data_IF_289240112571
#
_entry.id   IF_289240112571
#
_cell.length_a   1.000
_cell.length_b   1.000
_cell.length_c   1.000
_cell.angle_alpha   90.00
_cell.angle_beta   90.00
_cell.angle_gamma   90.00
#
_symmetry.space_group_name_H-M   'P 1'
#
loop_
_entity.id
_entity.type
_entity.pdbx_description
1 polymer ?
#
# COMPACT_ATOMS: atom_id res chain seq x y z
N UNK A 1 -13.76 -3.36 14.29
CA UNK A 1 -12.62 -3.46 13.86
C UNK A 1 -12.16 -4.95 13.92
N UNK A 2 -11.81 -5.56 15.26
CA UNK A 2 -11.72 -6.89 15.57
C UNK A 2 -12.37 -8.11 14.89
N UNK A 3 -13.84 -7.84 14.73
CA UNK A 3 -14.31 -9.01 13.87
C UNK A 3 -14.30 -9.22 12.63
N UNK A 4 -14.23 -7.73 11.52
CA UNK A 4 -13.66 -7.21 10.46
C UNK A 4 -12.15 -8.26 10.11
N UNK A 5 -11.28 -7.46 11.41
CA UNK A 5 -9.84 -8.44 11.29
C UNK A 5 -10.16 -10.09 11.61
N UNK A 6 -10.55 -10.72 12.49
CA UNK A 6 -11.46 -12.13 12.41
C UNK A 6 -11.88 -12.58 10.94
N UNK A 7 -12.96 -12.18 10.46
CA UNK A 7 -13.54 -12.55 9.18
C UNK A 7 -12.33 -12.16 8.23
N UNK A 8 -11.85 -11.71 8.21
CA UNK A 8 -10.86 -11.17 7.21
C UNK A 8 -9.76 -12.51 6.56
N UNK A 9 -9.15 -12.59 7.92
CA UNK A 9 -8.43 -13.51 8.22
C UNK A 9 -8.87 -15.18 8.27
N UNK A 10 -10.09 -15.77 8.89
CA UNK A 10 -10.78 -16.47 8.24
C UNK A 10 -11.29 -17.09 6.71
N UNK A 11 -11.57 -16.12 5.99
CA UNK A 11 -11.72 -15.91 4.73
C UNK A 11 -10.43 -16.53 3.84
N UNK A 12 -9.64 -15.46 4.25
CA UNK A 12 -8.32 -15.45 3.59
C UNK A 12 -7.48 -17.03 3.91
N UNK A 13 -7.88 -17.69 5.21
CA UNK A 13 -6.96 -19.12 5.69
C UNK A 13 -7.99 -19.90 4.68
N UNK A 14 -9.51 -19.58 4.30
CA UNK A 14 -10.25 -20.98 3.51
C UNK A 14 -9.70 -20.83 2.28
N UNK A 15 -9.58 -19.32 1.67
CA UNK A 15 -9.54 -19.49 0.45
C UNK A 15 -8.32 -20.15 -0.07
N UNK A 16 -6.94 -19.62 1.44
CA UNK A 16 -5.78 -20.57 1.06
C UNK A 16 -5.59 -21.85 0.76
N UNK A 17 -6.48 -22.29 1.39
CA UNK A 17 -6.69 -23.79 1.65
C UNK A 17 -7.17 -24.39 0.73
N UNK A 18 -8.60 -23.82 -0.04
CA UNK A 18 -9.17 -24.49 -1.24
C UNK A 18 -8.34 -24.79 -2.22
N UNK A 19 -7.26 -23.66 -2.30
CA UNK A 19 -6.11 -24.10 -3.34
C UNK A 19 -5.28 -24.16 -3.33
N UNK A 20 -5.19 -25.25 -2.12
CA UNK A 20 -4.05 -26.80 -2.09
C UNK A 20 -2.56 -25.71 -1.73
N UNK A 21 -2.22 -24.61 -1.18
CA UNK A 21 -1.07 -23.79 -1.08
C UNK A 21 0.53 -24.71 -0.58
N UNK A 22 1.18 -24.56 -0.51
CA UNK A 22 2.11 -25.33 -0.70
C UNK A 22 3.27 -24.55 -0.40
N UNK A 23 4.37 -24.78 0.50
CA UNK A 23 5.65 -24.26 0.10
C UNK A 23 6.42 -23.39 -0.97
N UNK A 24 6.35 -24.41 -1.78
CA UNK A 24 6.91 -23.93 -3.98
C UNK A 24 6.16 -22.91 -4.30
N UNK A 25 4.57 -22.35 -3.66
CA UNK A 25 4.19 -21.48 -4.10
C UNK A 25 4.37 -20.11 -3.69
N UNK A 26 5.58 -19.62 -2.95
CA UNK A 26 6.13 -18.73 -2.39
C UNK A 26 7.57 -18.73 -2.53
N UNK A 27 8.30 -19.54 -3.31
CA UNK A 27 9.61 -19.91 -3.62
C UNK A 27 10.46 -19.04 -4.98
N UNK A 28 11.06 -18.29 -5.01
CA UNK A 28 11.89 -17.74 -5.73
C UNK A 28 11.10 -17.43 -7.18
N UNK A 29 11.16 -18.43 -7.71
CA UNK A 29 10.45 -18.11 -9.30
C UNK A 29 8.98 -17.04 -9.08
N UNK A 30 8.47 -17.29 -8.18
CA UNK A 30 7.03 -17.09 -7.79
C UNK A 30 7.16 -15.73 -7.44
N UNK A 31 7.97 -15.00 -6.88
CA UNK A 31 8.53 -13.60 -6.22
C UNK A 31 8.57 -12.58 -7.33
N UNK A 32 8.56 -12.84 -8.53
CA UNK A 32 8.61 -11.77 -9.92
C UNK A 32 7.17 -10.85 -9.84
N UNK A 33 8.11 -9.72 -10.25
CA UNK A 33 6.69 -8.62 -10.90
C UNK A 33 5.50 -9.05 -11.79
N UNK A 34 6.19 -10.01 -12.86
CA UNK A 34 5.13 -10.50 -14.14
C UNK A 34 4.34 -11.45 -13.31
N UNK A 35 3.34 -12.37 -13.18
CA UNK A 35 3.01 -12.98 -12.57
C UNK A 35 3.24 -14.28 -13.99
N UNK A 36 3.42 -15.55 -13.65
CA UNK A 36 2.78 -16.36 -14.32
C UNK A 36 1.22 -16.66 -14.85
N UNK A 37 0.67 -16.50 -15.33
CA UNK A 37 -0.52 -16.31 -16.08
C UNK A 37 -1.58 -17.49 -15.95
N UNK A 38 -0.94 -18.28 -14.80
CA UNK A 38 -1.88 -19.46 -14.72
C UNK A 38 -2.74 -19.17 -13.54
N UNK A 39 -3.95 -19.42 -13.64
CA UNK A 39 -5.35 -19.19 -12.51
C UNK A 39 -5.04 -19.47 -11.19
N UNK A 40 -4.72 -20.43 -11.07
CA UNK A 40 -4.06 -20.93 -9.94
C UNK A 40 -3.39 -19.86 -8.74
N UNK A 41 -2.24 -19.49 -9.78
CA UNK A 41 -1.23 -18.73 -9.40
C UNK A 41 -1.27 -17.31 -9.46
N UNK A 42 -2.66 -16.82 -10.30
CA UNK A 42 -3.56 -15.58 -10.06
C UNK A 42 -3.88 -15.44 -8.17
N UNK A 43 -4.85 -16.38 -8.40
CA UNK A 43 -5.49 -16.18 -7.27
C UNK A 43 -4.63 -16.35 -6.07
N UNK A 44 -3.95 -17.09 -5.93
CA UNK A 44 -3.11 -17.07 -4.68
C UNK A 44 -2.61 -15.48 -4.71
N UNK A 45 -1.90 -15.08 -5.86
CA UNK A 45 -1.49 -14.02 -5.85
C UNK A 45 -2.08 -12.56 -5.08
N UNK A 46 -3.79 -12.91 -5.69
CA UNK A 46 -5.11 -11.97 -5.61
C UNK A 46 -5.11 -12.17 -3.97
N UNK A 47 -5.53 -13.16 -3.37
CA UNK A 47 -5.58 -13.65 -1.96
C UNK A 47 -4.80 -13.04 -1.25
N UNK A 48 -3.48 -13.18 -1.36
CA UNK A 48 -2.43 -12.85 -0.56
C UNK A 48 -2.76 -11.03 -0.60
N UNK A 49 -2.50 -10.34 -2.27
CA UNK A 49 -2.91 -9.16 -2.17
C UNK A 49 -3.99 -8.42 -1.08
N UNK A 50 -5.40 -8.89 -1.24
CA UNK A 50 -6.49 -9.00 -0.61
C UNK A 50 -6.39 -8.72 0.98
N UNK A 51 -5.90 -9.96 1.42
CA UNK A 51 -5.58 -10.32 2.59
C UNK A 51 -4.35 -9.02 3.15
N UNK A 52 -3.10 -8.70 2.39
CA UNK A 52 -2.86 -7.54 3.11
C UNK A 52 -3.39 -5.98 3.03
N UNK A 53 -4.09 -6.06 2.06
CA UNK A 53 -4.60 -4.56 2.54
C UNK A 53 -5.54 -4.37 3.31
N UNK A 54 -6.33 -5.47 4.17
CA UNK A 54 -6.93 -5.52 4.89
C UNK A 54 -7.15 -6.11 6.30
N UNK A 55 -5.71 -6.31 6.77
CA UNK A 55 -5.00 -7.05 7.63
C UNK A 55 -4.83 -5.28 7.80
N UNK A 56 -3.48 -4.94 7.24
CA UNK A 56 -2.89 -3.68 7.36
C UNK A 56 -4.11 -2.52 7.68
N UNK A 57 -5.04 -2.56 7.41
CA UNK A 57 -5.68 -1.41 7.19
C UNK A 57 -6.91 -1.89 8.66
N UNK A 58 -7.00 -3.04 9.32
CA UNK A 58 -7.52 -3.49 10.72
C UNK A 58 -6.80 -3.14 11.51
N UNK A 59 -5.29 -3.60 11.33
CA UNK A 59 -4.60 -3.51 12.72
C UNK A 59 -3.74 -1.87 13.12
N UNK A 60 -3.51 -1.48 12.03
CA UNK A 60 -3.19 0.21 12.15
C UNK A 60 -4.40 0.52 12.69
N UNK A 61 -5.88 0.95 11.73
CA UNK A 61 -6.73 1.76 12.64
C UNK A 61 -6.96 0.75 14.03
N UNK A 62 -7.24 -0.35 14.44
CA UNK A 62 -7.45 -0.84 15.73
C UNK A 62 -6.02 0.03 17.05
N UNK A 63 -4.55 -0.25 16.08
CA UNK A 63 -3.42 0.62 16.94
C UNK A 63 -3.90 2.15 17.24
N UNK A 64 -3.92 2.69 15.93
CA UNK A 64 -4.68 4.14 16.47
C UNK A 64 -5.58 4.31 16.96
N UNK A 65 -6.69 4.08 17.23
CA UNK A 65 -8.16 4.29 17.90
C UNK A 65 -7.99 3.56 19.25
N UNK A 66 -6.95 2.92 19.71
CA UNK A 66 -6.38 2.57 20.82
C UNK A 66 -5.47 3.55 21.74
N UNK A 67 -4.68 4.22 20.74
CA UNK A 67 -3.92 5.38 21.00
C UNK A 67 -4.73 6.39 21.19
N UNK A 68 -5.48 6.66 20.29
CA UNK A 68 -6.57 7.72 19.87
C UNK A 68 -7.17 8.14 21.75
N UNK A 69 -7.66 7.16 21.86
CA UNK A 69 -8.49 6.96 23.20
C UNK A 69 -7.22 6.70 24.41
N UNK A 70 -6.02 6.39 24.32
CA UNK A 70 -5.12 6.79 25.30
C UNK A 70 -5.05 8.24 25.17
N UNK A 71 -4.49 8.63 24.63
CA UNK A 71 -3.85 10.42 24.19
C UNK A 71 -5.21 11.50 24.94
N UNK A 72 -6.47 11.39 24.19
CA UNK A 72 -7.41 12.03 24.23
C UNK A 72 -8.32 12.12 25.56
N UNK A 73 -8.53 10.31 25.55
CA UNK A 73 -9.59 10.45 26.90
C UNK A 73 -8.84 10.06 27.86
N UNK A 74 -8.12 9.64 28.03
CA UNK A 74 -7.46 9.05 29.58
C UNK A 74 -6.19 9.93 29.79
N UNK A 75 -5.33 10.56 29.18
CA UNK A 75 -4.26 11.47 29.36
C UNK A 75 -4.69 12.53 29.41
N UNK A 76 -5.79 13.27 28.48
CA UNK A 76 -6.00 14.57 27.94
C UNK A 76 -4.84 15.18 27.24
N UNK A 77 -3.75 14.86 26.92
CA UNK A 77 -2.62 15.60 26.25
C UNK A 77 -3.08 15.84 24.34
N UNK A 78 -4.11 15.06 24.07
CA UNK A 78 -4.41 15.68 22.84
C UNK A 78 -5.70 16.05 22.00
N UNK A 79 -5.98 17.37 21.36
CA UNK A 79 -7.98 16.93 20.91
C UNK A 79 -7.94 15.99 19.84
N UNK A 80 -9.00 15.52 19.91
CA UNK A 80 -9.63 14.58 19.11
C UNK A 80 -9.06 14.76 17.42
N UNK A 81 -8.87 16.24 16.89
CA UNK A 81 -8.88 16.83 15.84
C UNK A 81 -7.29 16.50 15.40
N UNK A 82 -6.75 16.33 16.36
CA UNK A 82 -5.25 16.23 16.44
C UNK A 82 -5.15 14.14 15.96
N UNK A 83 -6.07 13.35 16.15
CA UNK A 83 -5.40 12.22 15.86
C UNK A 83 -6.96 11.62 14.68
N UNK A 84 -6.30 12.57 13.38
CA UNK A 84 -7.67 12.31 11.92
C UNK A 84 -7.58 10.74 11.92
N UNK A 85 -8.32 10.42 11.04
CA UNK A 85 -8.53 8.96 10.29
C UNK A 85 -7.41 8.72 9.45
N UNK A 86 -6.46 7.44 9.53
CA UNK A 86 -5.37 7.15 9.15
C UNK A 86 -5.40 6.44 7.37
N UNK A 87 -6.53 5.94 7.44
CA UNK A 87 -7.27 5.65 6.27
C UNK A 87 -8.38 6.88 5.63
N UNK A 88 -8.78 7.10 4.32
CA UNK A 88 -10.03 7.92 3.24
C UNK A 88 -10.86 6.48 3.44
N UNK A 89 -11.71 7.17 2.06
CA UNK A 89 -12.87 6.25 1.84
C UNK A 89 -11.87 4.99 0.87
N UNK A 90 -12.51 3.79 0.83
CA UNK A 90 -12.29 3.31 -0.56
C UNK A 90 -12.85 3.20 -1.42
N UNK A 91 -13.84 3.90 -1.70
CA UNK A 91 -14.97 4.44 -2.77
C UNK A 91 -14.18 5.09 -3.76
N UNK A 92 -13.24 5.47 -3.46
CA UNK A 92 -11.86 6.73 -4.34
C UNK A 92 -10.86 5.98 -4.77
N UNK A 93 -10.59 4.57 -4.20
CA UNK A 93 -9.27 3.66 -4.38
C UNK A 93 -9.67 3.21 -6.08
N UNK A 94 -10.14 3.81 -7.31
CA UNK A 94 -10.13 2.91 -8.05
C UNK A 94 -9.39 3.45 -9.17
N UNK A 95 -7.66 4.01 -8.59
CA UNK A 95 -7.00 4.34 -10.06
C UNK A 95 -5.41 4.33 -8.12
N UNK A 96 -4.26 3.62 -9.22
CA UNK A 96 -3.34 3.75 -7.81
C UNK A 96 -2.53 4.87 -7.11
N UNK A 97 -3.18 6.16 -8.08
CA UNK A 97 -3.27 7.26 -7.51
C UNK A 97 -3.81 7.65 -6.26
N UNK A 98 -5.43 7.13 -6.25
CA UNK A 98 -5.96 7.67 -5.56
C UNK A 98 -6.14 6.69 -4.54
N UNK A 99 -5.75 5.62 -5.08
CA UNK A 99 -5.60 4.53 -3.46
C UNK A 99 -4.29 5.18 -2.77
N UNK A 100 -3.49 5.30 -3.08
CA UNK A 100 -2.22 6.21 -2.00
C UNK A 100 -2.53 7.62 -1.66
N UNK A 101 -2.75 8.41 -2.06
CA UNK A 101 -3.39 9.70 -1.86
C UNK A 101 -4.72 9.80 -1.33
N UNK A 102 -6.00 9.11 -1.34
CA UNK A 102 -7.11 10.00 -0.74
C UNK A 102 -7.41 8.17 0.19
N UNK A 103 -7.32 7.25 -0.17
CA UNK A 103 -7.34 6.19 0.06
C UNK A 103 -6.64 5.45 1.72
N UNK A 104 -5.20 5.38 1.34
CA UNK A 104 -4.31 4.26 2.18
C UNK A 104 -3.37 5.30 2.99
N UNK A 105 -2.83 5.12 4.01
CA UNK A 105 -2.22 5.98 4.94
C UNK A 105 -2.34 7.26 4.91
N UNK A 106 -3.09 8.25 5.26
CA UNK A 106 -3.06 9.43 4.63
C UNK A 106 -2.05 10.21 6.19
N UNK A 107 -1.31 9.64 7.06
CA UNK A 107 -0.63 10.03 7.92
C UNK A 107 0.88 10.13 7.90
N UNK A 108 1.48 9.33 6.29
CA UNK A 108 2.70 9.75 6.41
C UNK A 108 2.87 10.57 5.60
N UNK A 109 1.58 10.70 4.38
CA UNK A 109 1.92 12.44 4.10
C UNK A 109 2.09 13.67 5.02
N UNK A 110 1.67 13.44 6.44
CA UNK A 110 1.50 15.03 7.44
C UNK A 110 2.63 14.95 8.14
N UNK A 111 3.23 13.21 8.51
CA UNK A 111 4.27 13.14 9.25
C UNK A 111 5.76 13.30 8.82
N UNK A 112 5.32 13.19 7.31
CA UNK A 112 7.03 13.82 6.60
C UNK A 112 6.84 14.64 6.07
N UNK A 113 6.13 15.36 5.51
CA UNK A 113 6.39 16.85 4.60
C UNK A 113 7.44 17.16 5.44
N UNK A 114 7.71 17.36 7.00
CA UNK A 114 8.48 18.17 7.59
C UNK A 114 10.34 17.33 7.54
N UNK A 115 10.08 16.11 7.01
CA UNK A 115 11.22 15.77 6.59
C UNK A 115 11.57 15.77 4.72
N UNK A 116 10.49 16.38 3.90
CA UNK A 116 10.88 16.68 2.74
C UNK A 116 11.60 17.92 2.70
N UNK A 117 12.60 18.24 1.71
CA UNK A 117 13.96 18.95 0.92
C UNK A 117 12.81 20.81 1.07
N UNK A 118 13.92 21.48 1.25
CA UNK A 118 12.68 22.86 1.37
C UNK A 118 12.16 23.15 -0.11
N UNK A 119 13.09 22.96 -1.14
CA UNK A 119 12.58 22.70 -2.58
C UNK A 119 11.65 22.35 -3.22
N UNK A 120 11.24 21.17 -2.24
CA UNK A 120 9.91 20.52 -2.41
C UNK A 120 8.56 21.11 -1.46
N UNK A 121 9.07 21.42 -0.65
CA UNK A 121 8.41 22.11 0.74
C UNK A 121 7.53 23.07 -0.10
N UNK A 122 8.44 24.16 -0.57
CA UNK A 122 7.66 25.39 -0.69
C UNK A 122 6.40 25.60 -1.88
N UNK A 123 5.57 25.58 -1.13
CA UNK A 123 4.20 25.86 -2.26
C UNK A 123 4.55 27.00 -3.39
N UNK A 124 4.50 26.95 -4.17
CA UNK A 124 4.35 27.95 -5.50
C UNK A 124 3.08 28.73 -5.64
N UNK A 125 3.77 29.96 -5.40
CA UNK A 125 3.15 31.43 -5.29
C UNK A 125 2.67 32.07 -6.72
N UNK A 126 3.37 31.00 -7.84
CA UNK A 126 3.20 31.71 -9.52
C UNK A 126 2.68 30.15 -10.45
N UNK A 127 1.41 30.24 -10.69
CA UNK A 127 0.43 29.47 -11.42
C UNK A 127 1.20 29.41 -12.54
N UNK A 128 2.25 28.55 -12.66
CA UNK A 128 3.31 27.82 -13.62
C UNK A 128 2.77 26.50 -14.02
N UNK A 129 2.02 25.40 -14.80
CA UNK A 129 1.60 24.57 -14.63
C UNK A 129 2.44 23.65 -14.73
N UNK A 130 3.56 24.12 -15.68
CA UNK A 130 4.66 22.74 -16.19
C UNK A 130 5.64 22.41 -14.93
N UNK A 131 5.79 23.54 -13.99
CA UNK A 131 6.60 23.14 -12.96
C UNK A 131 5.66 22.34 -11.43
N UNK A 132 4.61 22.82 -11.44
CA UNK A 132 3.56 21.54 -10.77
C UNK A 132 4.17 20.32 -10.93
N UNK A 133 4.05 19.73 -12.65
CA UNK A 133 3.81 18.46 -12.47
C UNK A 133 5.30 18.01 -12.00
N UNK A 134 6.69 18.50 -12.31
CA UNK A 134 7.72 17.65 -11.90
C UNK A 134 8.22 18.02 -10.28
N UNK A 135 7.43 18.98 -10.13
CA UNK A 135 7.61 19.30 -8.10
C UNK A 135 6.56 18.21 -7.57
N UNK A 136 5.53 17.87 -8.16
CA UNK A 136 4.64 17.10 -7.39
C UNK A 136 5.12 15.98 -7.48
N UNK A 137 5.86 15.14 -8.51
CA UNK A 137 6.13 14.23 -9.28
C UNK A 137 7.34 13.62 -8.52
N UNK A 138 8.30 14.85 -8.13
CA UNK A 138 9.59 14.65 -7.29
C UNK A 138 9.00 14.66 -5.62
N UNK A 139 8.05 15.79 -5.21
CA UNK A 139 7.04 14.90 -3.85
C UNK A 139 6.69 13.84 -3.71
N UNK A 140 5.85 12.93 -4.99
CA UNK A 140 5.45 11.82 -5.10
C UNK A 140 6.51 10.49 -4.65
N UNK A 141 7.88 11.29 -5.72
CA UNK A 141 8.43 10.02 -5.32
C UNK A 141 9.77 10.14 -3.75
N UNK A 142 9.73 11.52 -3.45
CA UNK A 142 9.83 11.28 -1.97
C UNK A 142 9.15 10.61 -1.25
N UNK A 143 7.92 10.92 -1.21
CA UNK A 143 7.13 9.79 -0.19
C UNK A 143 7.23 8.00 -0.17
N UNK A 144 7.54 7.88 -1.12
CA UNK A 144 7.67 6.41 -2.05
C UNK A 144 8.85 6.29 -1.19
N UNK A 145 10.08 6.48 -1.49
CA UNK A 145 11.13 6.38 -0.91
C UNK A 145 11.14 6.27 0.59
N UNK A 146 10.68 7.07 0.91
CA UNK A 146 10.83 7.48 2.88
C UNK A 146 9.94 6.18 2.91
N UNK A 147 8.93 6.18 2.86
CA UNK A 147 7.81 4.75 2.84
C UNK A 147 8.31 3.74 3.05
N UNK A 148 9.48 3.10 1.55
CA UNK A 148 10.61 2.23 1.32
C UNK A 148 11.09 2.21 2.69
N UNK A 149 11.81 3.01 2.82
CA UNK A 149 12.72 3.27 4.36
C UNK A 149 12.32 2.99 5.51
N UNK A 150 11.30 3.34 6.11
CA UNK A 150 10.32 2.75 7.37
C UNK A 150 10.29 1.58 7.08
N UNK A 151 9.26 1.13 6.28
CA UNK A 151 9.12 -0.32 6.03
C UNK A 151 10.34 -1.49 6.10
N UNK A 152 11.60 -0.67 5.51
CA UNK A 152 13.30 -1.67 5.51
C UNK A 152 13.49 -1.73 6.82
N UNK A 153 13.33 -0.25 7.95
CA UNK A 153 13.77 -0.26 9.05
C UNK A 153 12.96 -1.16 9.95
N UNK A 154 11.58 -1.10 9.86
CA UNK A 154 10.86 -2.24 10.63
C UNK A 154 10.94 -3.52 10.30
N UNK A 155 11.26 -4.13 9.18
CA UNK A 155 11.79 -5.52 8.67
C UNK A 155 13.24 -5.52 9.18
N UNK A 156 14.18 -4.96 9.46
CA UNK A 156 15.46 -4.74 10.02
C UNK A 156 15.65 -5.18 11.49
N UNK A 157 14.61 -4.49 12.02
CA UNK A 157 13.95 -4.65 13.52
C UNK A 157 13.12 -6.01 14.12
N UNK A 158 12.69 -5.93 12.92
CA UNK A 158 11.44 -7.58 13.15
C UNK A 158 12.31 -8.72 12.90
N UNK A 159 13.19 -8.67 11.61
CA UNK A 159 13.08 -9.88 11.35
C UNK A 159 14.98 -9.98 11.57
N UNK A 160 15.44 -8.71 11.88
CA UNK A 160 16.92 -8.94 11.25
C UNK A 160 17.55 -9.48 10.31
N UNK A 161 16.74 -9.13 8.97
CA UNK A 161 17.30 -8.91 7.48
C UNK A 161 16.73 -7.83 7.30
N UNK A 162 17.37 -7.51 6.04
CA UNK A 162 17.71 -6.10 5.06
C UNK A 162 16.91 -6.88 3.88
N UNK A 163 15.36 -6.73 3.88
CA UNK A 163 14.63 -6.82 2.79
C UNK A 163 14.19 -4.97 1.79
N UNK A 164 15.44 -4.51 2.24
CA UNK A 164 15.18 -3.17 2.00
C UNK A 164 15.03 -2.82 -0.02
N UNK A 165 16.43 -3.82 -0.79
CA UNK A 165 15.48 -3.84 -2.00
C UNK A 165 14.18 -4.04 -2.75
N UNK A 166 13.60 -5.37 -1.65
CA UNK A 166 12.30 -5.30 -2.40
C UNK A 166 11.03 -4.46 -1.36
N UNK A 167 11.08 -3.70 -0.50
CA UNK A 167 10.81 -2.42 -0.16
C UNK A 167 11.03 -1.45 -0.96
N UNK A 168 11.82 -1.30 -1.88
CA UNK A 168 11.96 0.23 -2.52
C UNK A 168 11.79 -0.27 -4.17
N UNK A 169 11.98 -1.37 -4.64
CA UNK A 169 11.24 -2.46 -5.75
C UNK A 169 9.89 -1.84 -5.57
N UNK A 170 9.09 -2.23 -4.84
CA UNK A 170 7.27 -1.93 -4.32
C UNK A 170 7.03 -0.49 -4.54
N UNK A 171 7.85 -0.33 -3.76
CA UNK A 171 7.46 1.36 -3.55
C UNK A 171 7.62 2.26 -5.21
N UNK A 172 9.06 2.31 -5.58
CA UNK A 172 9.37 3.05 -6.85
C UNK A 172 8.37 2.35 -8.09
N UNK A 173 7.50 0.99 -8.04
CA UNK A 173 7.09 0.90 -8.91
C UNK A 173 5.55 1.31 -8.90
N UNK A 174 4.90 1.15 -7.92
CA UNK A 174 4.01 1.67 -7.28
C UNK A 174 4.13 3.61 -8.15
N UNK A 175 5.28 3.77 -7.25
CA UNK A 175 5.37 5.36 -8.05
C UNK A 175 5.02 5.82 -9.43
N UNK A 176 6.12 4.26 -10.01
CA UNK A 176 6.15 4.31 -11.61
C UNK A 176 4.35 4.45 -12.45
N UNK A 177 3.92 3.77 -11.62
CA UNK A 177 2.04 3.48 -11.91
C UNK A 177 1.44 4.68 -11.68
N UNK A 178 1.72 5.19 -10.61
CA UNK A 178 1.19 6.66 -10.48
C UNK A 178 1.56 7.79 -11.81
N UNK A 179 2.80 7.38 -11.73
CA UNK A 179 2.95 8.69 -12.77
C UNK A 179 3.03 8.27 -14.32
N UNK A 180 2.30 7.11 -14.39
CA UNK A 180 1.81 6.43 -15.67
C UNK A 180 0.55 6.77 -15.97
N UNK A 181 -0.26 6.32 -14.55
CA UNK A 181 -1.56 7.09 -14.52
C UNK A 181 -2.04 8.78 -14.82
N UNK A 182 -0.92 9.45 -14.35
CA UNK A 182 -1.08 11.05 -14.38
C UNK A 182 -0.25 11.42 -16.15
N UNK A 183 0.65 10.65 -16.03
CA UNK A 183 1.31 11.01 -17.94
C UNK A 183 -0.61 11.00 -19.03
N UNK A 184 -0.56 9.07 -18.60
CA UNK A 184 -2.10 9.15 -19.28
C UNK A 184 -3.45 10.30 -19.32
N UNK A 185 -3.18 10.19 -18.36
CA UNK A 185 -5.02 11.31 -18.07
C UNK A 185 -4.59 12.54 -18.40
N UNK A 186 -3.10 13.01 -18.76
CA UNK A 186 -3.27 14.33 -19.33
C UNK A 186 -3.18 14.05 -20.71
N UNK A 187 -2.71 12.83 -21.71
CA UNK A 187 -2.76 12.44 -22.68
C UNK A 187 -4.25 12.35 -23.21
N UNK A 188 -4.91 11.72 -22.35
CA UNK A 188 -6.46 11.34 -22.32
C UNK A 188 -7.18 12.28 -22.50
N UNK A 189 -6.63 13.59 -21.68
CA UNK A 189 -7.62 14.43 -20.94
C UNK A 189 -8.15 15.58 -22.01
N UNK A 190 -7.59 15.24 -23.06
CA UNK A 190 -8.10 16.02 -24.52
C UNK A 190 -9.24 15.68 -24.53
N UNK A 191 -9.57 14.15 -25.01
CA UNK A 191 -10.49 13.40 -25.44
C UNK A 191 -11.21 12.96 -24.55
N UNK A 192 -11.45 12.20 -23.28
CA UNK A 192 -13.00 12.04 -22.56
C UNK A 192 -13.70 12.54 -22.33
N UNK A 193 -14.78 12.58 -22.12
CA UNK A 193 -15.83 12.78 -21.74
C UNK A 193 -16.08 12.59 -20.12
N UNK A 194 -17.07 13.22 -19.22
CA UNK A 194 -17.44 13.10 -18.08
C UNK A 194 -18.60 11.74 -17.62
N UNK A 195 -18.96 11.34 -18.38
CA UNK A 195 -19.99 10.26 -18.70
C UNK A 195 -19.30 9.09 -18.28
N UNK A 196 -18.26 8.82 -19.06
CA UNK A 196 -17.32 7.77 -19.08
C UNK A 196 -16.87 7.32 -17.59
N UNK A 197 -16.75 8.31 -16.72
CA UNK A 197 -15.98 8.11 -15.52
C UNK A 197 -16.96 7.50 -14.59
N UNK A 198 -17.78 7.23 -14.39
CA UNK A 198 -18.82 5.82 -13.81
C UNK A 198 -18.45 4.35 -14.11
N UNK A 199 -18.97 4.43 -15.64
CA UNK A 199 -18.18 3.10 -15.87
C UNK A 199 -16.99 2.91 -15.71
N UNK A 200 -15.92 3.47 -15.33
CA UNK A 200 -14.78 3.65 -15.24
C UNK A 200 -14.14 2.82 -14.23
N UNK A 201 -14.66 2.75 -12.90
CA UNK A 201 -14.66 2.41 -11.58
C UNK A 201 -14.47 1.14 -11.38
N UNK A 202 -15.42 0.53 -11.66
CA UNK A 202 -15.32 -1.31 -11.91
C UNK A 202 -13.63 -1.64 -12.59
N UNK A 203 -13.90 -1.21 -13.65
CA UNK A 203 -12.29 -1.20 -14.41
C UNK A 203 -10.81 -0.70 -13.53
N UNK A 204 -11.19 0.34 -13.28
CA UNK A 204 -9.92 1.32 -12.21
C UNK A 204 -10.13 0.26 -10.66
N UNK A 205 -10.81 -0.50 -10.26
CA UNK A 205 -10.65 -1.77 -8.93
C UNK A 205 -9.96 -2.53 -9.72
N UNK A 206 -10.71 -2.94 -10.71
CA UNK A 206 -9.57 -4.10 -11.29
C UNK A 206 -8.21 -4.04 -11.78
N UNK A 207 -8.04 -2.87 -12.23
CA UNK A 207 -6.60 -2.62 -12.71
C UNK A 207 -6.17 -1.94 -11.48
N UNK A 208 -6.51 -1.70 -10.20
CA UNK A 208 -5.46 -1.40 -8.87
C UNK A 208 -5.34 -3.31 -8.59
N UNK A 209 -6.42 -3.54 -8.06
CA UNK A 209 -6.03 -5.27 -8.13
C UNK A 209 -4.76 -5.77 -8.60
N UNK A 210 -4.90 -5.53 -9.83
CA UNK A 210 -3.82 -6.77 -10.86
C UNK A 210 -2.86 -5.90 -10.89
N UNK A 211 -2.51 -4.67 -10.10
CA UNK A 211 -1.39 -3.99 -10.15
C UNK A 211 -0.57 -5.01 -9.00
N UNK A 212 -1.86 -4.46 -8.00
CA UNK A 212 -1.12 -4.87 -6.62
C UNK A 212 -0.45 -6.97 -6.64
N UNK A 213 -1.71 -7.76 -7.42
CA UNK A 213 -1.62 -8.98 -7.61
C UNK A 213 0.19 -9.16 -8.50
N UNK A 214 0.33 -8.35 -9.22
CA UNK A 214 1.82 -7.83 -9.57
C UNK A 214 2.78 -7.45 -8.63
N UNK A 215 2.79 -6.30 -7.77
CA UNK A 215 3.71 -6.23 -6.81
C UNK A 215 4.02 -6.56 -5.72
N UNK A 216 2.82 -7.08 -4.69
CA UNK A 216 2.35 -7.16 -3.73
C UNK A 216 3.36 -8.64 -2.85
N UNK A 217 3.39 -9.70 -3.77
CA UNK A 217 3.89 -11.08 -4.02
C UNK A 217 5.23 -10.84 -3.80
N UNK A 218 6.23 -10.06 -4.37
CA UNK A 218 7.52 -9.39 -4.28
C UNK A 218 8.41 -9.23 -3.13
N UNK A 219 7.75 -8.46 -2.34
CA UNK A 219 8.30 -8.39 -0.87
C UNK A 219 7.35 -9.14 -0.10
N UNK A 220 6.38 -9.40 -0.27
CA UNK A 220 5.32 -10.46 0.92
C UNK A 220 5.74 -12.19 1.01
N UNK A 221 5.87 -12.34 0.38
CA UNK A 221 6.54 -14.06 -0.28
C UNK A 221 7.75 -14.51 0.76
N UNK A 222 8.84 -13.69 0.20
CA UNK A 222 9.61 -13.46 1.32
C UNK A 222 9.72 -13.51 3.21
N UNK A 223 8.97 -12.41 2.89
CA UNK A 223 9.00 -12.24 4.90
C UNK A 223 7.73 -13.35 5.43
N UNK A 224 6.95 -14.10 4.79
CA UNK A 224 5.74 -15.06 4.81
C UNK A 224 6.87 -16.32 4.97
N UNK A 225 7.59 -16.49 4.26
CA UNK A 225 8.75 -17.81 4.38
C UNK A 225 9.54 -17.61 5.45
N UNK A 226 10.06 -16.41 5.52
CA UNK A 226 11.11 -16.04 6.63
C UNK A 226 10.39 -16.45 8.39
N UNK A 227 8.82 -15.76 8.23
CA UNK A 227 7.87 -15.90 9.93
C UNK A 227 7.65 -17.14 9.75
N UNK A 228 7.12 -18.32 8.74
CA UNK A 228 7.42 -19.61 9.40
C UNK A 228 8.60 -19.97 9.47
N UNK A 229 9.61 -19.92 9.22
CA UNK A 229 11.23 -20.44 10.06
C UNK A 229 11.14 -19.96 10.89
N UNK A 230 10.99 -18.93 11.36
CA UNK A 230 11.22 -18.27 12.81
C UNK A 230 9.94 -18.88 13.90
N UNK A 231 9.12 -19.73 12.98
CA UNK A 231 7.90 -20.26 13.94
C UNK A 231 8.75 -21.71 14.18
N UNK A 232 9.39 -22.05 13.29
CA UNK A 232 9.69 -23.51 13.28
C UNK A 232 10.82 -23.55 14.16
N UNK A 233 12.05 -22.39 14.19
CA UNK A 233 12.83 -23.01 15.26
C UNK A 233 12.84 -22.34 16.90
N UNK A 234 11.86 -21.73 16.82
CA UNK A 234 11.25 -21.64 18.45
C UNK A 234 10.42 -22.94 19.08
N UNK A 235 10.05 -23.59 18.25
CA UNK A 235 9.54 -25.26 19.04
C UNK A 235 10.55 -26.18 18.58
N UNK A 236 11.75 -26.03 18.23
CA UNK A 236 12.77 -27.22 18.04
C UNK A 236 13.65 -26.67 19.21
#
# INVERSE_FOLDING_TARGET
>A
MWLFHQLSAALTTRALRSLHVTSHDFALPNQGIIPRLAARGLSIRGVVSVHWIWTSYTVLSGAHDILAIMFVSLLGWDGPEEWPPLFGSAVEAYSLRRFWSKFWHQLHSRTCEPLMPPFLRARSQRRRKKHDFLRNSLRALWIFCLSAMFHALSNWVTFRKGYAALELRFFLCNFGVCLLETVGERAMGGFMKPAHRKLTRPAGYAWVLFVFVCLVPGWKYPVMVEKALNALERYM
#
